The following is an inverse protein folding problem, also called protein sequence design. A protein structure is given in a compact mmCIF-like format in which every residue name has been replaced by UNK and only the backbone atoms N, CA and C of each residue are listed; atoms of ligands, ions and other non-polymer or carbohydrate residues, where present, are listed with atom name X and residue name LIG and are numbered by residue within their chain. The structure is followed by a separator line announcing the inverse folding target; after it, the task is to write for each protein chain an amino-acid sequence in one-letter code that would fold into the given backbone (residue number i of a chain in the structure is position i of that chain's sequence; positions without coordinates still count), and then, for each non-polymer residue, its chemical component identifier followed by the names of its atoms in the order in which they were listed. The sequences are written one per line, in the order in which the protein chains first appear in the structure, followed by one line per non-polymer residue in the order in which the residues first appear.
data_IF_250996569201
#
_entry.id   IF_250996569201
#
_cell.length_a   1.000
_cell.length_b   1.000
_cell.length_c   1.000
_cell.angle_alpha   90.00
_cell.angle_beta   90.00
_cell.angle_gamma   90.00
#
_symmetry.space_group_name_H-M   'P 1'
#
loop_
_entity.id
_entity.type
_entity.pdbx_description
1 polymer ?
#
# COMPACT_ATOMS: atom_id res chain seq x y z
N UNK A 1 -25.49 47.67 -3.30
CA UNK A 1 -26.42 46.69 -2.71
C UNK A 1 -25.37 45.62 -2.59
N UNK A 2 -25.68 45.94 -0.67
CA UNK A 2 -24.40 44.68 -0.13
C UNK A 2 -25.17 43.50 0.27
N UNK A 3 -24.70 42.39 -0.23
CA UNK A 3 -25.56 41.17 -0.40
C UNK A 3 -25.20 40.70 1.29
N UNK A 4 -25.85 41.10 2.61
CA UNK A 4 -26.13 40.77 3.79
C UNK A 4 -26.07 39.22 3.97
N UNK A 5 -25.12 38.53 4.34
CA UNK A 5 -25.58 36.74 4.51
C UNK A 5 -26.68 36.74 5.08
N UNK A 6 -27.48 35.79 4.25
CA UNK A 6 -29.28 35.81 4.93
C UNK A 6 -29.13 35.01 6.10
N UNK A 7 -28.14 34.62 6.35
CA UNK A 7 -27.83 33.45 7.90
C UNK A 7 -26.90 34.13 9.01
N UNK A 8 -28.23 34.45 10.33
CA UNK A 8 -27.30 34.76 11.88
C UNK A 8 -26.28 33.89 11.81
N UNK A 9 -24.91 34.59 12.03
CA UNK A 9 -23.68 34.21 12.71
C UNK A 9 -23.61 32.92 13.49
N UNK A 10 -24.75 33.24 14.52
CA UNK A 10 -25.13 31.95 15.92
C UNK A 10 -25.85 30.80 15.20
N UNK A 11 -26.49 30.21 14.42
CA UNK A 11 -26.96 29.87 12.94
C UNK A 11 -25.82 28.55 13.33
N UNK A 12 -24.99 28.83 13.01
CA UNK A 12 -23.64 28.20 12.34
C UNK A 12 -22.66 27.85 13.33
N UNK A 13 -22.90 26.28 14.09
CA UNK A 13 -22.13 25.69 15.39
C UNK A 13 -20.76 25.25 14.69
N UNK A 14 -20.11 25.79 14.72
CA UNK A 14 -18.83 25.16 14.62
C UNK A 14 -18.40 24.39 15.87
N UNK A 15 -17.84 22.91 15.38
CA UNK A 15 -17.43 22.38 16.39
C UNK A 15 -15.90 22.30 16.60
N UNK A 16 -15.82 22.65 18.22
CA UNK A 16 -14.88 22.91 18.97
C UNK A 16 -13.23 22.05 18.37
N UNK A 17 -13.19 21.35 18.18
CA UNK A 17 -12.08 20.63 17.81
C UNK A 17 -11.44 21.24 16.03
N UNK A 18 -12.93 21.49 15.49
CA UNK A 18 -12.25 21.70 13.81
C UNK A 18 -11.05 22.87 13.62
N UNK A 19 -10.79 23.48 14.33
CA UNK A 19 -9.51 24.63 13.80
C UNK A 19 -8.61 23.66 14.20
N UNK A 20 -8.78 23.00 15.32
CA UNK A 20 -7.52 22.04 15.95
C UNK A 20 -6.84 21.05 14.64
N UNK A 21 -8.03 20.51 14.24
CA UNK A 21 -7.77 19.57 13.25
C UNK A 21 -7.09 20.08 11.90
N UNK A 22 -7.89 21.23 11.31
CA UNK A 22 -7.61 21.36 10.17
C UNK A 22 -6.11 22.34 10.30
N UNK A 23 -5.64 22.63 11.95
CA UNK A 23 -4.72 22.90 12.22
C UNK A 23 -3.13 22.64 11.68
N UNK A 24 -3.78 20.79 12.14
CA UNK A 24 -2.88 19.47 12.05
C UNK A 24 -2.35 19.63 10.73
N UNK A 25 -3.58 19.28 9.91
CA UNK A 25 -3.65 18.83 8.70
C UNK A 25 -2.57 19.46 7.48
N UNK A 26 -2.74 21.16 8.34
CA UNK A 26 -2.40 22.29 7.12
C UNK A 26 -0.88 21.84 7.52
N UNK A 27 -0.38 21.72 8.61
CA UNK A 27 0.71 21.78 9.08
C UNK A 27 1.64 20.46 8.08
N UNK A 28 0.74 19.39 8.23
CA UNK A 28 1.49 18.19 7.77
C UNK A 28 1.90 18.31 5.93
N UNK A 29 0.66 18.66 5.43
CA UNK A 29 0.64 19.02 3.92
C UNK A 29 2.24 20.15 3.55
N UNK A 30 2.37 21.30 4.29
CA UNK A 30 3.27 22.02 4.24
C UNK A 30 4.43 21.31 4.68
N UNK A 31 4.54 20.28 5.24
CA UNK A 31 5.74 19.46 6.23
C UNK A 31 6.30 18.75 4.58
N UNK A 32 5.21 18.17 3.82
CA UNK A 32 5.47 16.93 3.40
C UNK A 32 5.20 17.40 1.90
N UNK A 33 4.92 18.64 1.59
CA UNK A 33 4.66 19.23 0.03
C UNK A 33 4.28 18.41 -0.64
N UNK A 34 3.54 17.44 -0.80
CA UNK A 34 2.60 16.56 -1.38
C UNK A 34 2.57 16.96 -3.01
N UNK A 35 2.42 16.41 -4.36
CA UNK A 35 2.37 16.42 -5.29
C UNK A 35 0.77 16.25 -5.38
N UNK A 36 0.08 15.43 -5.27
CA UNK A 36 -1.20 15.29 -5.10
C UNK A 36 -1.85 14.99 -3.42
N UNK A 37 -2.38 16.56 -3.49
CA UNK A 37 -2.87 17.06 -2.08
C UNK A 37 -4.00 16.00 -1.85
N UNK A 38 -5.15 15.84 -2.66
CA UNK A 38 -6.22 14.79 -2.18
C UNK A 38 -6.05 13.84 -1.81
N UNK A 39 -5.40 12.53 -2.88
CA UNK A 39 -4.56 11.61 -2.67
C UNK A 39 -3.84 11.41 -0.80
N UNK A 40 -3.19 12.83 -0.60
CA UNK A 40 -2.39 12.59 0.69
C UNK A 40 -3.49 13.28 1.45
N UNK A 41 -4.47 14.07 1.28
CA UNK A 41 -6.14 14.61 2.38
C UNK A 41 -6.48 12.85 2.85
N UNK A 42 -6.40 11.91 1.77
CA UNK A 42 -7.72 10.98 1.81
C UNK A 42 -6.97 9.89 3.00
N UNK A 43 -5.27 9.74 2.62
CA UNK A 43 -4.46 8.62 3.13
C UNK A 43 -4.77 9.58 4.81
N UNK A 44 -4.43 10.56 4.91
CA UNK A 44 -4.16 11.61 6.41
C UNK A 44 -5.12 11.16 6.98
N UNK A 45 -6.34 11.54 6.53
CA UNK A 45 -7.75 11.34 7.36
C UNK A 45 -8.36 9.66 7.80
N UNK A 46 -7.81 9.13 7.01
CA UNK A 46 -8.34 7.73 7.06
C UNK A 46 -6.96 7.25 8.22
N UNK A 47 -6.13 7.38 8.57
CA UNK A 47 -4.82 7.06 9.19
C UNK A 47 -5.35 7.76 10.33
N UNK A 48 -5.72 9.28 10.41
CA UNK A 48 -6.31 9.82 11.74
C UNK A 48 -7.38 9.39 12.45
N UNK A 49 -8.56 8.90 11.34
CA UNK A 49 -9.85 7.99 11.96
C UNK A 49 -8.87 6.68 12.67
N UNK A 50 -8.28 5.84 11.49
CA UNK A 50 -8.09 4.33 12.52
C UNK A 50 -7.19 4.53 13.92
N UNK A 51 -6.31 5.85 13.92
CA UNK A 51 -5.66 6.01 15.11
C UNK A 51 -6.65 6.36 16.14
N UNK A 52 -7.23 7.12 15.92
CA UNK A 52 -8.61 7.81 17.18
C UNK A 52 -9.65 6.07 17.28
N UNK A 53 -10.11 5.22 16.19
CA UNK A 53 -11.03 4.38 16.83
C UNK A 53 -10.59 3.14 17.16
N UNK A 54 -8.71 2.90 17.57
CA UNK A 54 -7.66 2.05 18.45
C UNK A 54 -7.56 1.19 16.90
N UNK A 55 -7.29 1.38 15.99
CA UNK A 55 -6.96 0.61 15.13
C UNK A 55 -5.86 1.07 14.49
N UNK A 56 -4.88 2.29 14.89
CA UNK A 56 -3.82 2.16 14.80
C UNK A 56 -2.73 2.14 15.68
N UNK A 57 -3.28 1.52 16.63
CA UNK A 57 -2.53 0.79 17.26
C UNK A 57 -1.38 -0.36 17.29
N UNK A 58 -1.91 -0.97 16.12
CA UNK A 58 -1.19 -2.34 15.34
C UNK A 58 0.01 -1.97 14.83
N UNK A 59 1.09 -2.27 15.12
CA UNK A 59 2.18 -2.16 14.38
C UNK A 59 1.90 -2.31 13.35
N UNK A 60 2.73 -1.83 11.94
CA UNK A 60 2.68 -2.31 10.45
C UNK A 60 3.47 -4.11 10.69
N UNK A 61 3.23 -5.04 9.82
CA UNK A 61 3.58 -6.20 9.93
C UNK A 61 5.58 -5.98 9.33
N UNK A 62 5.80 -6.36 10.44
CA UNK A 62 7.51 -6.55 9.90
C UNK A 62 7.68 -7.76 8.67
N UNK A 63 8.51 -7.03 7.39
CA UNK A 63 9.12 -7.67 6.48
C UNK A 63 9.60 -9.26 6.32
N UNK A 64 10.15 -9.67 8.24
CA UNK A 64 10.08 -10.71 7.84
C UNK A 64 8.85 -11.88 8.59
N UNK A 65 7.64 -10.94 9.38
CA UNK A 65 6.42 -12.04 9.70
C UNK A 65 5.79 -12.08 7.76
N UNK A 66 5.94 -11.06 7.06
CA UNK A 66 5.32 -10.98 5.50
C UNK A 66 5.92 -12.32 5.34
N UNK A 67 7.81 -12.50 4.79
CA UNK A 67 8.45 -13.70 4.71
C UNK A 67 8.03 -14.41 5.42
N UNK A 68 7.64 -15.35 6.32
CA UNK A 68 7.35 -16.26 7.53
C UNK A 68 6.26 -16.98 6.54
N UNK A 69 5.35 -16.08 6.49
CA UNK A 69 3.59 -16.43 5.74
C UNK A 69 3.70 -16.63 4.33
N UNK A 70 4.20 -16.21 3.65
CA UNK A 70 4.86 -16.33 2.22
C UNK A 70 5.23 -17.55 2.05
N UNK A 71 6.79 -18.23 2.95
CA UNK A 71 7.29 -19.58 2.53
C UNK A 71 6.74 -20.39 2.91
N UNK A 72 5.45 -20.53 4.41
CA UNK A 72 4.73 -21.38 5.09
C UNK A 72 3.58 -21.51 3.77
N UNK A 73 3.44 -21.08 3.28
CA UNK A 73 2.37 -20.70 2.43
C UNK A 73 2.50 -21.29 1.26
N UNK A 74 3.25 -22.08 0.47
CA UNK A 74 3.95 -22.22 -0.41
C UNK A 74 4.51 -21.36 -1.79
N UNK A 75 4.96 -20.48 -1.05
CA UNK A 75 5.55 -19.45 -1.93
C UNK A 75 5.20 -19.08 -3.49
N UNK A 76 4.35 -19.60 -4.14
CA UNK A 76 4.07 -19.52 -4.96
C UNK A 76 2.78 -19.71 -5.80
N UNK A 77 1.97 -18.80 -5.77
CA UNK A 77 0.52 -18.36 -5.86
C UNK A 77 -0.87 -19.05 -5.72
N UNK A 78 -0.23 -19.80 -3.98
CA UNK A 78 -0.68 -21.02 -3.57
C UNK A 78 -2.21 -20.08 -3.26
N UNK A 79 -3.43 -20.55 -3.81
CA UNK A 79 -5.10 -20.52 -3.35
C UNK A 79 -5.04 -20.90 -2.16
N UNK A 80 -5.33 -20.60 -1.06
CA UNK A 80 -6.08 -20.64 0.38
C UNK A 80 -7.11 -20.23 0.65
N UNK A 81 -7.95 -20.90 1.43
CA UNK A 81 -9.12 -20.26 2.21
C UNK A 81 -8.81 -19.69 3.30
N UNK A 82 -9.60 -18.60 3.57
CA UNK A 82 -9.07 -17.56 4.65
C UNK A 82 -8.79 -17.72 5.50
N UNK A 83 -9.32 -18.93 6.33
CA UNK A 83 -9.00 -19.41 7.27
C UNK A 83 -8.00 -20.03 8.00
N UNK A 84 -7.33 -20.93 6.35
CA UNK A 84 -5.77 -20.81 6.35
C UNK A 84 -4.65 -19.69 6.11
N UNK A 85 -5.09 -18.46 5.65
CA UNK A 85 -4.68 -17.14 5.38
C UNK A 85 -4.46 -17.05 7.38
N UNK A 86 -5.98 -16.70 7.74
CA UNK A 86 -5.63 -16.52 9.42
C UNK A 86 -4.55 -17.15 9.62
N UNK A 87 -4.83 -18.14 10.01
CA UNK A 87 -3.73 -19.48 10.72
C UNK A 87 -2.37 -19.04 10.42
N UNK A 88 -1.95 -18.84 9.15
CA UNK A 88 -0.93 -18.16 8.77
C UNK A 88 0.02 -16.92 9.97
N UNK A 89 -1.08 -16.25 9.21
CA UNK A 89 -0.60 -14.51 9.89
C UNK A 89 -0.59 -14.92 11.43
N UNK A 90 -1.49 -15.41 12.32
CA UNK A 90 -1.50 -15.71 13.47
C UNK A 90 -0.41 -16.17 13.77
N UNK A 91 0.49 -17.81 13.55
CA UNK A 91 1.51 -17.89 13.61
C UNK A 91 2.84 -17.37 13.32
N UNK A 92 2.64 -16.20 12.33
CA UNK A 92 3.70 -15.53 12.01
C UNK A 92 3.61 -13.99 13.17
N UNK A 93 2.70 -13.86 13.84
CA UNK A 93 2.25 -13.07 14.91
C UNK A 93 2.02 -11.56 14.13
N UNK A 94 1.20 -11.88 13.61
CA UNK A 94 0.36 -10.60 12.44
C UNK A 94 -1.11 -10.26 13.30
N UNK A 95 -1.43 -9.52 13.63
CA UNK A 95 -2.37 -8.82 14.47
C UNK A 95 -3.77 -9.45 13.19
N UNK A 96 -5.04 -9.82 13.68
CA UNK A 96 -6.41 -10.21 12.91
C UNK A 96 -7.14 -9.05 12.76
N UNK A 97 -6.49 -7.67 13.17
CA UNK A 97 -7.15 -6.36 12.22
C UNK A 97 -6.52 -6.02 11.15
N UNK A 98 -5.30 -6.44 10.75
CA UNK A 98 -4.48 -5.94 10.14
C UNK A 98 -4.81 -6.89 8.55
N UNK A 99 -5.15 -8.25 9.18
CA UNK A 99 -5.35 -9.38 8.05
C UNK A 99 -6.90 -9.07 7.38
N UNK A 100 -8.23 -8.40 8.18
CA UNK A 100 -9.33 -8.18 8.03
C UNK A 100 -9.05 -7.09 7.47
N UNK A 101 -8.25 -5.99 7.09
CA UNK A 101 -8.17 -4.54 6.75
C UNK A 101 -7.42 -5.01 4.94
N UNK A 102 -6.27 -5.87 5.37
CA UNK A 102 -6.16 -6.76 3.86
C UNK A 102 -6.93 -7.42 2.97
N UNK A 103 -7.77 -7.77 3.67
CA UNK A 103 -8.90 -9.01 3.14
C UNK A 103 -9.86 -8.29 2.57
N UNK A 104 -10.29 -7.08 3.12
CA UNK A 104 -11.25 -5.87 2.59
C UNK A 104 -10.59 -5.45 1.52
N UNK A 105 -9.88 -4.56 1.30
CA UNK A 105 -8.61 -3.52 0.25
C UNK A 105 -8.82 -4.42 -0.99
N UNK A 106 -8.36 -6.02 -0.36
CA UNK A 106 -7.87 -6.61 -1.90
C UNK A 106 -8.66 -7.45 -2.30
N UNK A 107 -10.42 -7.59 -1.87
CA UNK A 107 -11.46 -7.69 -2.60
C UNK A 107 -11.49 -9.23 -2.50
N UNK A 108 -11.11 -10.14 -1.53
CA UNK A 108 -10.62 -11.79 -1.72
C UNK A 108 -11.90 -12.44 -1.50
N UNK A 109 -11.98 -13.20 -2.23
CA UNK A 109 -12.73 -14.78 -1.54
C UNK A 109 -12.20 -15.53 -0.88
N UNK A 110 -13.45 -15.24 0.60
CA UNK A 110 -13.08 -16.04 1.63
C UNK A 110 -12.74 -17.84 0.96
N UNK A 111 -13.23 -18.51 -0.15
CA UNK A 111 -12.64 -20.10 -0.63
C UNK A 111 -11.59 -20.00 -1.10
N UNK A 112 -11.03 -18.89 -1.59
CA UNK A 112 -9.82 -18.77 -2.46
C UNK A 112 -8.96 -17.59 -2.33
N UNK A 113 -8.19 -17.54 -1.55
CA UNK A 113 -7.07 -16.28 -1.06
C UNK A 113 -6.06 -16.28 -2.15
N UNK A 114 -5.38 -15.70 -3.20
CA UNK A 114 -4.22 -15.63 -3.39
C UNK A 114 -3.32 -14.84 -2.51
N UNK A 115 -2.71 -16.09 -2.18
CA UNK A 115 -1.32 -15.70 -1.29
C UNK A 115 -0.47 -14.65 -1.43
N UNK A 116 -0.15 -14.48 -2.77
CA UNK A 116 0.72 -13.97 -3.42
C UNK A 116 0.22 -12.42 -3.41
N UNK A 117 -0.78 -12.36 -3.74
CA UNK A 117 -1.62 -11.06 -3.77
C UNK A 117 -1.56 -10.60 -2.21
N UNK A 118 -2.15 -11.42 -1.45
CA UNK A 118 -2.63 -10.74 0.10
C UNK A 118 -1.20 -10.71 0.76
N UNK A 119 0.02 -10.81 0.52
CA UNK A 119 1.16 -10.88 0.89
C UNK A 119 1.72 -9.54 0.37
N UNK A 120 1.61 -9.18 -0.91
CA UNK A 120 1.97 -8.03 -1.21
C UNK A 120 1.08 -6.75 -1.01
N UNK A 121 -0.26 -6.81 -0.71
CA UNK A 121 -0.81 -6.04 -0.30
C UNK A 121 -0.74 -5.35 0.77
N UNK A 122 -0.32 -6.42 1.90
CA UNK A 122 -0.13 -6.58 2.82
C UNK A 122 1.23 -5.91 3.37
N UNK A 123 2.53 -6.02 2.81
CA UNK A 123 3.49 -5.06 2.33
C UNK A 123 3.66 -3.65 2.30
N UNK A 124 2.43 -3.80 0.82
CA UNK A 124 2.48 -2.00 0.01
C UNK A 124 1.65 -1.52 1.13
N UNK A 125 0.62 -1.60 1.87
CA UNK A 125 0.08 -1.02 2.73
C UNK A 125 0.81 -0.72 4.03
N UNK A 126 2.01 -1.38 4.21
CA UNK A 126 2.87 -1.10 5.54
C UNK A 126 4.24 0.20 4.97
N UNK A 127 3.80 -0.21 3.81
CA UNK A 127 5.09 1.28 3.06
C UNK A 127 4.91 2.65 2.97
N UNK A 128 5.81 3.06 3.07
CA UNK A 128 5.42 4.93 2.80
C UNK A 128 5.46 5.62 1.83
N UNK A 129 6.43 4.81 0.58
CA UNK A 129 6.07 4.94 -1.00
C UNK A 129 6.54 3.89 -1.57
N UNK A 130 6.79 4.01 -2.96
CA UNK A 130 6.60 3.53 -4.03
C UNK A 130 7.72 2.38 -3.93
N UNK A 131 9.17 3.08 -3.81
CA UNK A 131 10.66 2.52 -3.66
C UNK A 131 10.85 1.44 -2.74
N UNK A 132 10.44 1.68 -1.37
CA UNK A 132 10.01 1.28 -0.27
C UNK A 132 9.16 -0.40 -0.47
N UNK A 133 8.13 -0.18 -1.48
CA UNK A 133 7.39 -1.36 -1.48
C UNK A 133 8.15 -2.23 -2.71
N UNK A 134 8.96 -0.98 -3.72
CA UNK A 134 10.04 -2.30 -4.42
C UNK A 134 11.13 -2.90 -3.40
N UNK A 135 11.77 -2.03 -2.83
CA UNK A 135 12.76 -3.19 -1.75
C UNK A 135 11.97 -4.31 -1.17
N UNK A 136 11.01 -3.81 -0.82
CA UNK A 136 10.34 -4.68 0.11
C UNK A 136 9.88 -6.13 -0.26
N UNK A 137 9.82 -5.82 -2.07
CA UNK A 137 9.41 -7.17 -2.56
C UNK A 137 10.63 -8.09 -2.60
N UNK A 138 11.89 -7.60 -2.83
CA UNK A 138 13.43 -8.23 -2.43
C UNK A 138 13.36 -8.99 -1.41
N UNK A 139 12.74 -8.33 -0.31
CA UNK A 139 12.85 -8.38 0.95
C UNK A 139 12.54 -9.41 1.56
N UNK A 140 11.03 -9.90 0.92
CA UNK A 140 9.91 -10.86 1.34
C UNK A 140 9.50 -11.70 0.28
N UNK A 141 10.02 -12.09 -0.89
CA UNK A 141 9.21 -12.94 -1.79
C UNK A 141 10.43 -13.30 -2.21
N UNK A 142 12.05 -13.47 -2.00
CA UNK A 142 13.38 -13.92 -2.39
C UNK A 142 14.13 -14.00 -1.25
N UNK A 143 14.61 -14.91 -1.06
CA UNK A 143 16.20 -15.62 -0.11
C UNK A 143 17.34 -14.70 -0.81
N UNK A 144 17.53 -15.08 -2.45
CA UNK A 144 18.42 -14.65 -2.70
C UNK A 144 18.86 -12.84 -3.63
N UNK A 145 18.04 -12.35 -3.22
CA UNK A 145 18.12 -10.98 -3.50
C UNK A 145 17.84 -10.53 -5.26
N UNK A 146 16.84 -11.71 -5.82
CA UNK A 146 16.11 -11.77 -7.06
C UNK A 146 15.15 -12.23 -7.25
N UNK A 147 14.42 -11.83 -8.38
CA UNK A 147 12.85 -12.13 -8.07
C UNK A 147 12.68 -12.45 -9.46
N UNK A 148 12.05 -13.65 -10.19
CA UNK A 148 11.38 -13.56 -11.49
C UNK A 148 10.86 -12.54 -12.00
N UNK A 149 11.31 -11.96 -13.50
CA UNK A 149 10.80 -10.95 -13.84
C UNK A 149 9.54 -10.91 -14.36
N UNK A 150 8.71 -12.58 -14.26
CA UNK A 150 7.35 -11.97 -15.06
C UNK A 150 6.71 -11.96 -13.79
N UNK A 151 7.14 -12.55 -12.25
CA UNK A 151 6.56 -12.37 -10.69
C UNK A 151 7.16 -11.05 -10.64
N UNK A 152 7.90 -10.33 -10.68
CA UNK A 152 7.85 -8.75 -10.12
C UNK A 152 6.67 -7.91 -10.59
N UNK A 153 6.84 -8.33 -12.02
CA UNK A 153 5.55 -7.44 -12.92
C UNK A 153 4.63 -7.96 -12.53
N UNK A 154 3.95 -8.96 -12.10
CA UNK A 154 2.97 -9.51 -11.29
C UNK A 154 2.40 -8.84 -10.01
N UNK A 155 3.82 -8.78 -9.57
CA UNK A 155 3.19 -8.58 -8.22
C UNK A 155 2.91 -6.65 -7.60
N UNK A 156 3.74 -5.97 -9.16
CA UNK A 156 3.49 -4.85 -9.15
C UNK A 156 2.23 -4.56 -9.74
N UNK A 157 1.66 -5.28 -10.89
CA UNK A 157 -0.01 -5.56 -11.07
C UNK A 157 -1.38 -5.41 -10.44
N UNK A 158 -0.61 -5.76 -9.00
CA UNK A 158 -1.75 -6.16 -8.21
C UNK A 158 -1.94 -4.68 -7.27
N UNK A 159 -1.23 -3.68 -7.48
CA UNK A 159 -1.66 -2.13 -7.10
C UNK A 159 -2.58 -1.43 -7.84
N UNK A 160 -2.85 -2.18 -9.04
CA UNK A 160 -3.89 -1.81 -10.29
C UNK A 160 -4.13 -0.26 -9.97
N UNK A 161 -4.80 0.38 -10.83
CA UNK A 161 -4.84 2.03 -11.11
C UNK A 161 -6.04 2.77 -9.77
N UNK A 162 -6.77 1.15 -9.05
CA UNK A 162 -7.76 1.68 -8.08
C UNK A 162 -6.33 2.11 -6.65
N UNK A 163 -5.71 1.43 -6.48
CA UNK A 163 -4.73 1.46 -5.43
C UNK A 163 -3.27 2.79 -5.38
N UNK A 164 -3.10 2.34 -7.16
CA UNK A 164 -1.70 3.31 -7.38
C UNK A 164 -2.26 3.68 -9.10
N UNK A 165 -2.39 5.00 -9.21
CA UNK A 165 -3.29 5.51 -10.54
C UNK A 165 -2.36 5.39 -11.76
N UNK A 166 -0.97 5.66 -11.21
CA UNK A 166 0.10 5.40 -12.44
C UNK A 166 0.28 4.09 -12.96
N UNK A 167 0.04 3.06 -11.57
CA UNK A 167 0.11 1.55 -12.18
C UNK A 167 -0.64 1.13 -13.36
N UNK A 168 -0.97 1.66 -14.52
CA UNK A 168 -2.27 1.44 -15.62
C UNK A 168 -1.21 -0.07 -16.57
N UNK A 169 -2.19 -0.40 -17.20
CA UNK A 169 -1.61 -1.34 -17.89
C UNK A 169 -0.72 -1.12 -19.18
N UNK A 170 -1.13 0.47 -19.81
CA UNK A 170 0.48 0.74 -20.19
C UNK A 170 1.28 1.04 -19.54
N UNK A 171 1.41 1.23 -18.51
CA UNK A 171 2.84 1.48 -17.43
C UNK A 171 3.69 -0.35 -17.40
N UNK A 172 2.56 -1.33 -17.18
CA UNK A 172 3.24 -2.36 -16.98
C UNK A 172 3.32 -3.01 -17.96
N UNK A 173 3.15 -2.75 -18.98
CA UNK A 173 3.43 -3.25 -20.53
C UNK A 173 5.41 -2.51 -20.86
N UNK A 174 5.36 -1.52 -20.57
CA UNK A 174 6.40 -0.90 -20.88
C UNK A 174 7.56 -1.11 -19.87
N UNK A 175 6.95 -1.69 -18.78
CA UNK A 175 8.13 -2.34 -17.63
C UNK A 175 8.11 -3.42 -18.09
N UNK A 176 7.51 -4.75 -18.41
CA UNK A 176 7.57 -5.77 -18.91
C UNK A 176 8.96 -5.60 -20.33
N UNK A 177 8.67 -4.79 -21.04
CA UNK A 177 9.83 -4.39 -22.18
C UNK A 177 10.85 -3.67 -21.29
N UNK A 178 11.21 -2.89 -20.57
CA UNK A 178 12.29 -2.84 -19.71
C UNK A 178 13.17 -3.80 -19.22
N UNK A 179 12.48 -4.57 -18.70
CA UNK A 179 13.21 -6.06 -18.04
C UNK A 179 13.04 -6.72 -19.54
N UNK A 180 12.88 -7.06 -20.22
CA UNK A 180 12.57 -8.35 -21.26
C UNK A 180 14.17 -8.46 -21.08
N UNK A 181 14.18 -9.88 -20.85
CA UNK A 181 15.73 -10.47 -21.48
C UNK A 181 16.40 -11.82 -20.24
N UNK A 182 16.18 -11.04 -18.72
CA UNK A 182 16.47 -11.85 -17.50
C UNK A 182 15.54 -12.79 -16.87
N UNK A 183 15.89 -13.83 -16.83
CA UNK A 183 14.88 -14.37 -16.19
C UNK A 183 14.22 -14.27 -15.08
N UNK A 184 15.15 -13.38 -13.91
CA UNK A 184 14.99 -12.78 -12.85
C UNK A 184 16.10 -11.94 -12.59
N UNK A 185 15.15 -11.09 -11.61
CA UNK A 185 15.77 -9.31 -12.13
C UNK A 185 16.25 -9.13 -10.16
N UNK A 186 17.01 -8.08 -10.13
CA UNK A 186 17.36 -7.20 -8.63
C UNK A 186 17.01 -5.82 -8.91
N UNK A 187 16.70 -5.24 -7.40
CA UNK A 187 16.55 -3.50 -7.44
C UNK A 187 17.79 -2.75 -8.22
N UNK A 188 18.95 -2.78 -8.39
CA UNK A 188 19.58 -2.60 -8.89
C UNK A 188 19.04 -2.25 -10.66
N UNK A 189 18.88 -3.60 -11.03
CA UNK A 189 18.12 -3.48 -12.71
C UNK A 189 17.05 -2.63 -12.83
N UNK A 190 15.97 -2.95 -11.96
CA UNK A 190 14.81 -2.07 -11.54
C UNK A 190 14.81 -0.03 -11.37
N UNK A 191 16.04 -0.01 -11.08
CA UNK A 191 16.57 1.55 -10.82
C UNK A 191 16.72 1.76 -12.24
N UNK A 192 17.19 0.88 -13.15
CA UNK A 192 18.22 1.48 -14.57
C UNK A 192 17.08 1.36 -15.11
N UNK A 193 15.44 0.42 -14.87
CA UNK A 193 14.70 0.46 -15.99
C UNK A 193 13.78 1.97 -15.69
N UNK A 194 14.09 2.62 -17.76
CA UNK A 194 13.01 3.72 -17.32
C UNK A 194 12.14 4.05 -16.96
N UNK A 195 10.85 3.12 -17.44
CA UNK A 195 9.83 3.22 -16.39
C UNK A 195 9.57 3.38 -15.56
N UNK A 196 10.56 2.98 -14.43
CA UNK A 196 10.63 2.85 -13.07
C UNK A 196 11.37 4.19 -12.13
N UNK A 197 11.93 4.70 -12.57
CA UNK A 197 13.02 5.86 -12.24
C UNK A 197 12.16 7.00 -11.76
N UNK A 198 10.79 7.86 -12.94
CA UNK A 198 10.11 8.33 -12.05
C UNK A 198 9.66 8.28 -10.55
N UNK A 199 8.79 6.94 -10.64
CA UNK A 199 8.18 6.03 -9.64
C UNK A 199 8.71 5.64 -8.42
N UNK A 200 9.92 5.50 -8.55
CA UNK A 200 11.67 5.49 -7.80
C UNK A 200 11.87 6.65 -6.86
N UNK A 201 11.30 8.06 -7.82
CA UNK A 201 12.30 9.27 -7.11
C UNK A 201 13.52 9.45 -7.91
N UNK A 202 13.90 8.66 -8.56
CA UNK A 202 15.07 8.81 -9.01
C UNK A 202 15.26 10.04 -10.32
N UNK A 203 15.94 10.17 -10.71
CA UNK A 203 16.14 11.71 -11.66
C UNK A 203 17.44 10.80 -12.97
#
# INVERSE_FOLDING_TARGET
MDVEPIFCAEQIVIPHNLADILKAYTKEVIRRQPNDILAFSAKYFTNLANVASGAGNTPPPAKEQLRQVYTRGGSGGAMLTQSQVNGLCQQAGIADSVVAKVLEVGGFDSAAVDLQKFVFLMLAMSCEDFNRVCMGVFDVFTDNGSVPTDQFVQLIGYLGPDMDPDVTPAFLNGLQQDLAGPPTITYMEICEAPTMKPKLGLQ
#
